data_IF_864108114273
#
_entry.id   IF_864108114273
#
_cell.length_a   1.000
_cell.length_b   1.000
_cell.length_c   1.000
_cell.angle_alpha   90.00
_cell.angle_beta   90.00
_cell.angle_gamma   90.00
#
_symmetry.space_group_name_H-M   'P 1'
#
loop_
_entity.id
_entity.type
_entity.pdbx_description
1 polymer ?
#
# COMPACT_ATOMS: atom_id res chain seq x y z
N UNK A 1 -20.19 50.38 -4.65
CA UNK A 1 -21.27 49.32 -5.71
C UNK A 1 -20.77 48.22 -5.54
N UNK A 2 -21.81 47.67 -4.72
CA UNK A 2 -22.43 46.40 -3.92
C UNK A 2 -22.93 45.08 -5.35
N UNK A 3 -21.89 43.91 -5.31
CA UNK A 3 -22.16 43.25 -5.86
C UNK A 3 -22.23 41.38 -5.69
N UNK A 4 -22.89 41.12 -4.51
CA UNK A 4 -23.33 40.31 -4.18
C UNK A 4 -22.94 38.50 -4.60
N UNK A 5 -22.42 38.08 -3.45
CA UNK A 5 -22.16 36.45 -3.90
C UNK A 5 -23.57 35.39 -3.77
N UNK A 6 -23.87 35.04 -4.88
CA UNK A 6 -24.53 33.64 -5.25
C UNK A 6 -24.55 32.86 -4.03
N UNK A 7 -25.42 32.53 -3.32
CA UNK A 7 -25.75 31.38 -2.01
C UNK A 7 -26.07 30.11 -2.78
N UNK A 8 -25.70 29.08 -2.55
CA UNK A 8 -26.22 27.73 -2.68
C UNK A 8 -27.21 27.24 -3.49
N UNK A 9 -26.74 26.68 -4.35
CA UNK A 9 -27.85 24.93 -4.55
C UNK A 9 -27.08 23.49 -4.46
N UNK A 10 -28.18 23.25 -3.54
CA UNK A 10 -27.42 21.86 -3.53
C UNK A 10 -28.42 20.99 -4.02
N UNK A 11 -27.85 20.20 -5.32
CA UNK A 11 -29.16 19.23 -5.85
C UNK A 11 -28.45 17.68 -5.10
N UNK A 12 -29.52 17.35 -4.01
CA UNK A 12 -29.71 15.83 -4.39
C UNK A 12 -30.31 15.12 -5.06
N UNK A 13 -30.15 14.32 -5.86
CA UNK A 13 -31.05 13.56 -6.84
C UNK A 13 -30.83 12.29 -6.44
N UNK A 14 -32.12 11.69 -5.48
CA UNK A 14 -32.21 10.17 -4.99
C UNK A 14 -32.99 9.85 -6.37
N UNK A 15 -32.70 8.70 -7.37
CA UNK A 15 -33.71 8.31 -8.11
C UNK A 15 -33.42 6.50 -8.16
N UNK A 16 -34.16 5.35 -7.89
CA UNK A 16 -33.96 4.58 -7.86
C UNK A 16 -35.13 3.12 -8.61
N UNK A 17 -34.68 2.13 -9.42
CA UNK A 17 -35.00 1.45 -9.89
C UNK A 17 -36.09 0.93 -11.10
N UNK A 18 -36.01 0.25 -12.65
CA UNK A 18 -35.63 -0.49 -12.39
C UNK A 18 -36.23 -1.13 -13.97
N UNK A 19 -35.49 -2.30 -14.95
CA UNK A 19 -36.41 -3.47 -15.80
C UNK A 19 -36.66 -3.25 -16.68
N UNK A 20 -36.11 -3.73 -18.06
CA UNK A 20 -36.41 -3.89 -19.39
C UNK A 20 -36.53 -2.81 -20.61
N UNK A 21 -35.98 -3.54 -21.53
CA UNK A 21 -35.71 -5.17 -22.54
C UNK A 21 -36.34 -5.13 -23.68
N UNK A 22 -35.46 -5.01 -24.53
CA UNK A 22 -35.01 -5.63 -26.21
C UNK A 22 -34.06 -5.31 -26.79
N UNK A 23 -33.12 -6.26 -27.72
CA UNK A 23 -31.96 -6.92 -28.08
C UNK A 23 -32.44 -6.44 -29.50
N UNK A 24 -31.48 -5.83 -29.98
CA UNK A 24 -31.35 -5.84 -31.67
C UNK A 24 -29.64 -6.38 -31.52
N UNK A 25 -29.15 -7.76 -31.44
CA UNK A 25 -27.96 -7.85 -31.82
C UNK A 25 -27.38 -7.88 -32.87
N UNK A 26 -26.21 -6.36 -33.20
CA UNK A 26 -25.40 -7.03 -34.34
C UNK A 26 -24.20 -7.23 -33.65
N UNK A 27 -24.33 -8.61 -34.62
CA UNK A 27 -22.56 -9.87 -34.59
C UNK A 27 -21.37 -8.58 -34.96
N UNK A 28 -20.54 -8.26 -33.97
CA UNK A 28 -19.61 -8.01 -34.69
C UNK A 28 -18.28 -9.05 -34.40
N UNK A 29 -17.36 -9.54 -35.07
CA UNK A 29 -16.60 -10.50 -35.09
C UNK A 29 -14.59 -10.05 -34.38
N UNK A 30 -14.25 -10.43 -33.48
CA UNK A 30 -13.00 -10.76 -33.12
C UNK A 30 -12.21 -9.91 -31.94
N UNK A 31 -13.45 -8.90 -31.45
CA UNK A 31 -12.61 -7.95 -30.08
C UNK A 31 -13.52 -8.61 -28.96
N UNK A 32 -12.55 -9.04 -28.38
CA UNK A 32 -13.72 -9.72 -26.47
C UNK A 32 -13.83 -8.44 -25.95
N UNK A 33 -14.69 -6.99 -25.94
CA UNK A 33 -15.62 -6.40 -25.22
C UNK A 33 -16.45 -7.01 -24.06
N UNK A 34 -16.03 -7.34 -22.70
CA UNK A 34 -16.92 -7.59 -22.26
C UNK A 34 -17.29 -6.80 -21.19
N UNK A 35 -18.94 -6.20 -21.50
CA UNK A 35 -19.70 -5.95 -20.29
C UNK A 35 -19.46 -5.28 -18.98
N UNK A 36 -20.92 -3.98 -19.00
CA UNK A 36 -20.52 -3.46 -18.10
C UNK A 36 -21.27 -3.62 -16.43
N UNK A 37 -20.43 -3.23 -15.38
CA UNK A 37 -21.31 -2.82 -14.18
C UNK A 37 -21.02 -3.91 -13.34
N UNK A 38 -19.83 -3.74 -12.34
CA UNK A 38 -20.02 -3.93 -10.77
C UNK A 38 -18.90 -2.99 -9.85
N UNK A 39 -19.16 -2.11 -9.35
CA UNK A 39 -18.21 -0.95 -8.95
C UNK A 39 -17.23 -1.74 -7.26
N UNK A 40 -16.73 -3.18 -7.64
CA UNK A 40 -16.11 -4.10 -7.05
C UNK A 40 -15.60 -4.85 -7.21
N UNK A 41 -14.58 -5.04 -8.59
CA UNK A 41 -13.48 -5.43 -8.95
C UNK A 41 -12.63 -5.02 -9.48
N UNK A 42 -11.16 -4.95 -8.92
CA UNK A 42 -10.21 -5.04 -9.51
C UNK A 42 -9.99 -5.65 -10.72
N UNK A 43 -9.73 -5.02 -11.85
CA UNK A 43 -9.35 -5.44 -13.09
C UNK A 43 -8.00 -6.07 -12.77
N UNK A 44 -7.75 -7.78 -12.64
CA UNK A 44 -6.50 -8.13 -12.99
C UNK A 44 -6.60 -8.42 -13.82
N UNK A 45 -5.90 -7.70 -14.62
CA UNK A 45 -5.71 -7.83 -16.53
C UNK A 45 -4.33 -7.64 -16.75
N UNK A 46 -3.63 -8.05 -16.38
CA UNK A 46 -2.03 -8.75 -16.61
C UNK A 46 -1.42 -10.15 -16.34
N UNK A 47 -2.03 -11.32 -17.14
CA UNK A 47 -1.01 -12.10 -16.61
C UNK A 47 0.50 -12.24 -17.67
N UNK A 48 1.32 -12.50 -17.15
CA UNK A 48 2.77 -13.26 -17.62
C UNK A 48 4.14 -12.12 -17.82
N UNK A 49 4.71 -12.13 -16.53
CA UNK A 49 5.85 -11.66 -16.68
C UNK A 49 6.97 -11.67 -15.13
N UNK A 50 7.58 -13.13 -15.38
CA UNK A 50 8.31 -13.44 -14.98
C UNK A 50 7.99 -14.05 -13.03
N UNK A 51 9.16 -14.47 -12.54
CA UNK A 51 8.92 -15.11 -10.90
C UNK A 51 9.23 -13.34 -10.61
N UNK A 52 8.40 -12.50 -10.61
CA UNK A 52 8.81 -10.87 -9.65
C UNK A 52 9.25 -11.13 -8.26
N UNK A 53 10.59 -10.74 -8.35
CA UNK A 53 11.15 -10.82 -6.96
C UNK A 53 9.71 -10.10 -5.89
N UNK A 54 10.13 -10.70 -4.73
CA UNK A 54 9.38 -10.13 -3.73
C UNK A 54 10.05 -9.30 -2.64
N UNK A 55 9.94 -7.92 -2.13
CA UNK A 55 10.39 -7.55 -0.82
C UNK A 55 9.83 -8.35 0.18
N UNK A 56 10.70 -8.85 1.31
CA UNK A 56 10.27 -9.91 2.24
C UNK A 56 10.79 -8.60 3.47
N UNK A 57 10.21 -8.29 4.64
CA UNK A 57 10.91 -7.72 5.97
C UNK A 57 9.99 -8.32 7.16
N UNK A 58 10.79 -8.42 8.19
CA UNK A 58 11.03 -9.11 9.70
C UNK A 58 9.33 -8.40 10.16
N UNK A 59 8.20 -8.89 10.74
CA UNK A 59 7.42 -8.49 11.13
C UNK A 59 7.90 -7.94 12.60
N UNK A 60 7.77 -6.67 12.99
CA UNK A 60 7.38 -6.34 14.03
C UNK A 60 7.09 -6.12 14.97
N UNK A 61 5.72 -6.11 14.71
CA UNK A 61 4.61 -6.34 15.91
C UNK A 61 4.72 -7.90 16.62
N UNK A 62 4.64 -8.90 16.46
CA UNK A 62 5.55 -10.08 16.93
C UNK A 62 6.42 -10.12 17.76
N UNK A 63 7.60 -8.93 17.96
CA UNK A 63 8.65 -8.82 18.41
C UNK A 63 8.63 -7.97 19.73
N UNK A 64 7.22 -7.15 19.76
CA UNK A 64 6.55 -6.05 20.40
C UNK A 64 6.33 -6.58 22.16
N UNK A 65 6.81 -6.20 23.34
CA UNK A 65 6.43 -6.50 24.10
C UNK A 65 4.31 -6.21 24.54
N UNK A 66 3.90 -6.61 25.32
CA UNK A 66 2.69 -5.93 25.87
C UNK A 66 2.39 -4.20 25.30
N UNK A 67 2.16 -3.45 24.87
CA UNK A 67 2.10 -1.77 24.25
C UNK A 67 0.89 -1.21 25.31
N UNK A 68 1.61 -0.39 26.01
CA UNK A 68 0.80 -0.01 26.93
C UNK A 68 -0.08 1.18 26.53
N UNK A 69 -1.35 0.95 27.06
CA UNK A 69 -2.41 1.94 26.60
C UNK A 69 -2.14 3.14 25.83
N UNK A 70 -1.32 4.11 26.76
CA UNK A 70 -0.92 5.49 26.21
C UNK A 70 0.00 5.40 24.97
N UNK A 71 0.88 4.29 24.84
CA UNK A 71 1.50 4.29 23.21
C UNK A 71 0.61 3.83 22.32
N UNK A 72 -0.10 2.82 22.48
CA UNK A 72 -0.97 2.13 21.56
C UNK A 72 -1.51 2.74 19.90
N UNK A 73 -2.07 4.28 19.77
CA UNK A 73 -2.52 4.36 19.22
C UNK A 73 -0.79 5.09 18.43
N UNK A 74 0.25 5.67 18.96
CA UNK A 74 1.24 5.94 18.27
C UNK A 74 2.15 4.33 17.90
N UNK A 75 2.25 3.32 18.40
CA UNK A 75 2.68 2.39 17.48
C UNK A 75 1.87 1.72 16.20
N UNK A 76 0.44 1.73 16.51
CA UNK A 76 -0.30 1.45 15.32
C UNK A 76 0.39 2.33 14.00
N UNK A 77 0.03 3.92 14.33
CA UNK A 77 0.61 4.50 13.33
C UNK A 77 1.67 3.98 12.74
N UNK A 78 2.88 3.63 13.51
CA UNK A 78 3.94 3.48 13.07
C UNK A 78 4.14 2.52 12.27
N UNK A 79 3.57 1.26 12.78
CA UNK A 79 3.08 -0.53 12.39
C UNK A 79 2.56 -0.31 10.64
N UNK A 80 1.31 0.90 10.55
CA UNK A 80 0.88 1.31 9.46
C UNK A 80 1.75 1.69 8.54
N UNK A 81 2.71 2.62 8.78
CA UNK A 81 3.94 3.37 8.29
C UNK A 81 4.78 2.49 7.82
N UNK A 82 5.13 1.33 8.56
CA UNK A 82 5.98 0.07 8.32
C UNK A 82 5.42 -0.52 6.96
N UNK A 83 4.57 -0.60 7.02
CA UNK A 83 3.82 -1.18 5.97
C UNK A 83 3.68 -0.18 4.59
N UNK A 84 3.38 1.12 4.71
CA UNK A 84 3.66 1.76 3.45
C UNK A 84 4.24 1.94 3.05
N UNK A 85 6.01 2.14 3.99
CA UNK A 85 7.13 2.21 3.30
C UNK A 85 7.67 0.83 2.46
N UNK A 86 6.98 -0.35 3.07
CA UNK A 86 7.05 -1.64 2.13
C UNK A 86 6.30 -1.68 0.78
N UNK A 87 5.43 -0.85 0.87
CA UNK A 87 4.42 -0.95 -0.51
C UNK A 87 5.24 0.27 -1.84
N UNK A 88 5.66 1.51 -1.32
CA UNK A 88 6.30 1.94 -1.73
C UNK A 88 7.78 1.42 -1.91
N UNK A 89 8.10 0.46 -1.50
CA UNK A 89 9.60 0.27 -1.80
C UNK A 89 9.24 -0.85 -3.32
N UNK A 90 8.39 -1.51 -2.92
CA UNK A 90 7.21 -2.69 -3.77
C UNK A 90 7.20 -2.05 -5.09
N UNK A 91 6.46 -0.65 -5.07
CA UNK A 91 6.42 0.07 -6.30
C UNK A 91 7.92 0.53 -7.17
N UNK A 92 8.57 0.76 -6.19
CA UNK A 92 9.94 0.93 -6.96
C UNK A 92 10.53 0.00 -7.78
N UNK A 93 10.39 -1.41 -6.43
CA UNK A 93 11.03 -2.89 -7.41
C UNK A 93 10.03 -3.03 -8.75
N UNK A 94 8.90 -2.64 -9.08
CA UNK A 94 8.06 -3.08 -10.06
C UNK A 94 8.42 -2.36 -11.07
N UNK A 95 8.69 -0.98 -10.94
CA UNK A 95 8.73 -0.02 -11.70
C UNK A 95 9.88 -0.12 -12.25
N UNK A 96 11.29 -0.54 -11.75
CA UNK A 96 12.23 -0.76 -12.23
C UNK A 96 12.40 -1.22 -13.40
N UNK A 97 13.42 -0.56 -14.59
CA UNK A 97 13.39 -0.92 -15.73
C UNK A 97 14.47 -1.66 -15.91
N UNK A 98 14.55 -2.71 -17.22
CA UNK A 98 15.35 -3.63 -17.52
C UNK A 98 15.05 -5.03 -18.40
N UNK A 99 15.37 -5.23 -19.34
CA UNK A 99 15.50 -6.74 -20.18
C UNK A 99 15.93 -7.25 -19.04
N UNK A 100 14.75 -8.22 -18.56
CA UNK A 100 15.27 -9.79 -18.11
C UNK A 100 14.96 -9.40 -16.44
N UNK A 101 14.41 -8.45 -15.95
CA UNK A 101 14.41 -7.72 -14.21
C UNK A 101 15.36 -6.79 -13.80
N UNK A 102 15.13 -6.33 -12.63
CA UNK A 102 15.39 -5.27 -12.19
C UNK A 102 17.29 -5.55 -11.41
N UNK A 103 18.10 -4.83 -11.70
CA UNK A 103 19.45 -4.84 -11.73
C UNK A 103 19.80 -5.02 -10.50
N UNK A 104 20.51 -5.96 -9.82
CA UNK A 104 21.01 -6.06 -8.50
C UNK A 104 21.34 -5.25 -8.04
N UNK A 105 22.54 -4.31 -8.21
CA UNK A 105 22.83 -3.30 -7.57
C UNK A 105 21.92 -2.04 -7.40
N UNK A 106 21.20 -1.68 -8.48
CA UNK A 106 20.18 -0.79 -7.89
C UNK A 106 19.25 -1.13 -7.10
N UNK A 107 18.55 -2.69 -7.04
CA UNK A 107 17.28 -3.03 -5.78
C UNK A 107 18.18 -2.64 -4.24
N UNK A 108 19.48 -3.20 -4.84
CA UNK A 108 20.65 -3.05 -2.82
C UNK A 108 20.62 -1.38 -2.60
N UNK A 109 20.95 -0.59 -3.57
CA UNK A 109 21.03 0.73 -3.55
C UNK A 109 19.89 1.59 -3.49
N UNK A 110 18.96 1.61 -4.22
CA UNK A 110 17.75 2.28 -4.35
C UNK A 110 16.92 1.97 -3.90
N UNK A 111 16.51 0.69 -3.24
CA UNK A 111 15.03 0.20 -3.07
C UNK A 111 15.15 -0.23 -1.84
N UNK A 112 16.24 -1.54 -1.69
CA UNK A 112 16.68 -2.28 -0.29
C UNK A 112 17.26 -1.31 0.99
N UNK A 113 18.05 -0.27 0.65
CA UNK A 113 19.11 0.22 1.39
C UNK A 113 18.14 1.48 2.17
N UNK A 114 17.14 2.75 0.71
CA UNK A 114 16.37 3.39 1.96
C UNK A 114 15.68 3.05 2.76
N UNK A 115 14.55 1.72 1.59
CA UNK A 115 13.88 0.95 3.05
C UNK A 115 13.74 0.72 4.44
N UNK A 116 15.38 0.35 4.03
CA UNK A 116 16.03 -0.49 5.67
C UNK A 116 16.05 0.98 6.43
N UNK A 117 16.64 1.93 5.98
CA UNK A 117 16.91 3.50 6.49
C UNK A 117 15.54 3.85 7.42
N UNK A 118 14.45 3.65 7.06
CA UNK A 118 13.31 4.39 7.00
C UNK A 118 12.85 3.35 7.92
N UNK A 119 12.56 2.06 7.69
CA UNK A 119 12.36 1.08 8.97
C UNK A 119 12.63 1.45 9.96
N UNK A 120 14.21 1.65 10.17
CA UNK A 120 15.13 1.59 10.98
C UNK A 120 14.31 3.00 12.38
N UNK A 121 14.32 3.88 10.98
CA UNK A 121 13.60 5.34 11.75
C UNK A 121 12.25 5.04 12.79
N UNK A 122 11.50 4.34 12.19
CA UNK A 122 10.07 3.93 12.59
C UNK A 122 10.17 3.33 13.51
N UNK A 123 11.14 2.22 13.44
CA UNK A 123 11.43 1.05 14.43
C UNK A 123 11.58 1.53 15.86
N UNK A 124 12.90 2.69 15.46
CA UNK A 124 13.08 3.28 16.81
C UNK A 124 11.91 4.25 17.21
N UNK A 125 11.26 5.02 16.32
CA UNK A 125 10.20 5.70 17.14
C UNK A 125 9.45 4.93 18.07
N UNK A 126 8.73 3.46 17.41
CA UNK A 126 8.19 2.42 18.30
C UNK A 126 8.63 2.68 19.47
N UNK A 127 10.09 1.95 19.82
CA UNK A 127 10.85 1.91 20.79
C UNK A 127 10.51 2.64 21.74
N UNK A 128 10.68 4.38 21.16
CA UNK A 128 11.02 5.51 22.09
C UNK A 128 9.59 5.71 22.31
N UNK A 129 8.28 4.96 21.71
CA UNK A 129 6.77 5.72 22.12
C UNK A 129 6.41 4.57 23.29
N UNK A 130 7.49 3.50 23.22
CA UNK A 130 6.97 2.37 24.28
C UNK A 130 7.63 3.01 25.46
N UNK A 131 8.58 3.22 25.76
CA UNK A 131 9.93 4.22 26.70
C UNK A 131 9.48 5.37 27.01
N UNK A 132 8.75 5.80 26.48
CA UNK A 132 7.83 7.19 27.27
C UNK A 132 7.12 6.62 28.03
N UNK A 133 6.16 5.95 28.04
CA UNK A 133 4.97 5.05 29.16
C UNK A 133 6.15 4.36 30.41
N UNK A 134 7.16 4.43 30.32
CA UNK A 134 7.50 3.89 31.83
C UNK A 134 8.15 2.56 31.58
N UNK A 135 7.90 1.78 30.04
CA UNK A 135 8.34 0.85 30.33
C UNK A 135 9.64 0.63 29.34
N UNK A 136 10.47 -0.33 30.02
CA UNK A 136 11.35 -0.74 29.18
C UNK A 136 11.63 -1.22 27.85
N UNK A 137 12.15 -0.43 27.18
CA UNK A 137 12.13 -0.58 25.07
C UNK A 137 12.53 -1.85 24.60
N UNK A 138 12.20 -2.82 24.00
CA UNK A 138 12.59 -3.78 23.74
C UNK A 138 13.90 -3.60 23.05
N UNK A 139 15.39 -4.58 23.45
CA UNK A 139 16.58 -4.79 22.68
C UNK A 139 16.35 -5.45 21.25
N UNK A 140 17.00 -5.14 20.38
CA UNK A 140 17.11 -5.76 19.25
C UNK A 140 16.15 -4.86 18.18
N UNK A 141 15.46 -4.38 18.33
CA UNK A 141 14.10 -3.87 17.12
C UNK A 141 14.86 -3.65 15.90
N UNK A 142 15.72 -2.81 15.79
CA UNK A 142 16.52 -2.07 14.91
C UNK A 142 17.13 -3.48 13.85
N UNK A 143 17.19 -4.81 14.44
CA UNK A 143 17.50 -5.75 13.70
C UNK A 143 16.49 -6.04 12.22
N UNK A 144 15.69 -5.84 12.93
CA UNK A 144 14.00 -6.23 12.03
C UNK A 144 13.84 -5.23 10.96
N UNK A 145 14.74 -3.81 10.73
CA UNK A 145 14.52 -2.70 9.63
C UNK A 145 14.97 -3.82 8.45
N UNK A 146 16.46 -4.81 8.59
CA UNK A 146 16.35 -5.23 7.37
C UNK A 146 15.62 -6.02 6.45
N UNK A 147 15.38 -5.63 5.15
CA UNK A 147 14.39 -5.95 4.45
C UNK A 147 15.03 -6.66 3.23
N UNK A 148 14.69 -7.98 2.54
CA UNK A 148 15.42 -8.83 1.17
C UNK A 148 14.67 -9.05 0.22
N UNK A 149 15.36 -9.33 -0.52
CA UNK A 149 14.43 -10.12 -1.88
C UNK A 149 13.58 -11.51 -1.35
N UNK A 150 12.77 -11.90 -1.29
CA UNK A 150 11.95 -13.25 -1.32
C UNK A 150 11.91 -13.91 -2.90
N UNK A 151 12.41 -14.97 -3.05
CA UNK A 151 12.57 -15.94 -4.24
C UNK A 151 10.62 -15.59 -4.13
N UNK A 152 10.04 -15.74 -5.18
CA UNK A 152 8.99 -15.77 -5.43
C UNK A 152 8.36 -17.31 -5.66
#
# INVERSE_FOLDING_TARGET
MAHSLPLRLRRRIVAAAAIGGVTCVSVVAGAALADLSDPSGRSDATASAGAASRISCPAVSGSLPEVPAGARAEVDRNLALLDAQLAEASSRLADSPGKGGPDPDFVRDAVLGPLKDQRSSTIERIALSISRQGVTAPSGLGALAGCSLGSG
#
